data_IF_983717012867
#
_entry.id   IF_983717012867
#
_cell.length_a   1.000
_cell.length_b   1.000
_cell.length_c   1.000
_cell.angle_alpha   90.00
_cell.angle_beta   90.00
_cell.angle_gamma   90.00
#
_symmetry.space_group_name_H-M   'P 1'
#
loop_
_entity.id
_entity.type
_entity.pdbx_description
1 polymer ?
#
# COMPACT_ATOMS: atom_id res chain seq x y z
N UNK A 1 13.54 -10.12 -7.92
CA UNK A 1 12.61 -9.74 -6.73
C UNK A 1 13.04 -9.09 -5.90
N UNK A 2 12.87 -7.87 -5.03
CA UNK A 2 13.35 -7.85 -3.54
C UNK A 2 12.49 -8.16 -3.07
N UNK A 3 11.82 -9.05 -1.86
CA UNK A 3 11.13 -8.77 -1.28
C UNK A 3 11.19 -7.15 -0.53
N UNK A 4 9.95 -6.68 -0.33
CA UNK A 4 9.90 -5.39 0.76
C UNK A 4 9.54 -5.89 1.79
N UNK A 5 10.40 -6.01 2.77
CA UNK A 5 10.13 -5.79 4.61
C UNK A 5 9.62 -4.64 4.61
N UNK A 6 8.48 -4.60 5.29
CA UNK A 6 8.12 -3.50 6.35
C UNK A 6 8.33 -3.76 7.91
N UNK A 7 9.17 -2.96 8.08
CA UNK A 7 9.31 -2.75 9.73
C UNK A 7 8.37 -1.92 10.04
N UNK A 8 8.01 -2.01 11.89
CA UNK A 8 6.97 -1.64 12.86
C UNK A 8 7.19 -0.21 12.15
N UNK A 9 8.49 -0.01 12.42
CA UNK A 9 8.36 1.86 12.33
C UNK A 9 7.80 1.98 11.04
N UNK A 10 7.89 1.57 9.65
CA UNK A 10 7.11 1.79 8.95
C UNK A 10 5.83 2.04 8.99
N UNK A 11 5.31 0.33 9.23
CA UNK A 11 3.80 0.45 9.60
C UNK A 11 3.28 1.79 10.63
N UNK A 12 3.73 2.18 11.62
CA UNK A 12 3.42 2.94 12.55
C UNK A 12 3.66 4.47 12.05
N UNK A 13 4.32 5.11 11.47
CA UNK A 13 4.61 6.01 10.09
C UNK A 13 3.16 5.93 9.48
N UNK A 14 3.18 4.63 8.65
CA UNK A 14 1.91 4.94 8.00
C UNK A 14 0.61 4.96 8.44
N UNK A 15 0.17 4.34 9.31
CA UNK A 15 -0.71 4.65 10.35
C UNK A 15 -1.14 5.63 10.85
N UNK A 16 -0.32 6.69 11.52
CA UNK A 16 -0.19 7.94 11.47
C UNK A 16 -0.60 8.85 10.55
N UNK A 17 0.10 8.66 9.67
CA UNK A 17 -0.59 9.61 8.12
C UNK A 17 -2.10 9.18 7.86
N UNK A 18 -2.40 7.94 8.01
CA UNK A 18 -4.10 7.33 7.78
C UNK A 18 -4.95 7.83 9.26
N UNK A 19 -4.14 8.46 10.15
CA UNK A 19 -4.75 8.95 11.67
C UNK A 19 -5.64 7.46 11.81
N UNK A 20 -5.00 5.98 11.96
CA UNK A 20 -5.55 4.94 12.38
C UNK A 20 -4.91 4.42 13.77
N UNK A 21 -5.50 4.26 15.00
CA UNK A 21 -5.12 3.53 16.05
C UNK A 21 -4.74 2.43 15.52
N UNK A 22 -3.20 1.88 15.89
CA UNK A 22 -3.42 0.00 15.69
C UNK A 22 -2.59 -0.55 16.78
N UNK A 23 -2.53 0.16 17.78
CA UNK A 23 -2.06 -0.77 19.01
C UNK A 23 -1.45 -1.87 19.43
N UNK A 24 -2.83 -2.68 19.10
CA UNK A 24 -2.83 -4.03 19.38
C UNK A 24 -2.58 -4.88 18.09
N UNK A 25 -2.41 -4.05 16.77
CA UNK A 25 -2.64 -4.78 15.85
C UNK A 25 -1.10 -4.79 15.06
N UNK A 26 -0.14 -4.22 15.86
CA UNK A 26 0.68 -3.64 15.15
C UNK A 26 1.74 -4.60 14.11
N UNK A 27 1.59 -5.87 15.39
CA UNK A 27 2.57 -7.24 14.34
C UNK A 27 2.23 -8.08 13.66
N UNK A 28 0.30 -8.02 13.60
CA UNK A 28 -0.45 -8.38 12.74
C UNK A 28 0.06 -7.78 10.99
N UNK A 29 -0.01 -6.74 11.19
CA UNK A 29 0.00 -5.76 9.83
C UNK A 29 1.36 -5.68 9.01
N UNK A 30 2.23 -6.19 9.41
CA UNK A 30 3.60 -6.47 8.65
C UNK A 30 3.28 -7.42 7.87
N UNK A 31 3.28 -8.39 8.04
CA UNK A 31 3.19 -9.60 6.94
C UNK A 31 1.78 -9.52 6.04
N UNK A 32 0.73 -9.38 6.31
CA UNK A 32 -0.14 -8.20 5.19
C UNK A 32 -0.36 -7.26 4.57
N UNK A 33 0.63 -6.06 5.07
CA UNK A 33 1.51 -5.37 4.10
C UNK A 33 1.93 -5.68 3.59
N UNK A 34 3.12 -6.39 3.49
CA UNK A 34 4.05 -7.42 2.98
C UNK A 34 3.65 -8.06 1.70
N UNK A 35 2.60 -8.61 2.43
CA UNK A 35 1.68 -9.71 0.38
C UNK A 35 1.18 -8.70 0.03
N UNK A 36 0.23 -7.78 0.63
CA UNK A 36 -0.42 -6.78 -0.81
C UNK A 36 0.47 -5.97 -1.09
N UNK A 37 1.78 -5.96 -0.84
CA UNK A 37 2.58 -4.91 -1.62
C UNK A 37 2.87 -6.00 -2.81
N UNK A 38 3.38 -7.17 -2.01
CA UNK A 38 4.27 -8.44 -3.31
C UNK A 38 2.85 -8.55 -4.39
N UNK A 39 1.48 -8.19 -4.37
CA UNK A 39 0.54 -8.07 -5.59
C UNK A 39 0.68 -6.72 -6.27
N UNK A 40 1.02 -5.79 -5.67
CA UNK A 40 1.42 -4.80 -6.29
C UNK A 40 2.09 -4.77 -6.97
N UNK A 41 3.84 -4.94 -6.97
CA UNK A 41 5.07 -5.20 -7.50
C UNK A 41 4.59 -5.78 -8.93
N UNK A 42 3.65 -6.94 -8.65
CA UNK A 42 3.07 -7.83 -9.84
C UNK A 42 3.27 -7.05 -11.11
N UNK A 43 2.44 -5.55 -10.57
CA UNK A 43 1.99 -4.80 -11.85
C UNK A 43 3.25 -3.99 -12.42
N UNK A 44 4.03 -4.23 -11.79
CA UNK A 44 5.63 -3.62 -12.80
C UNK A 44 6.11 -4.38 -13.92
N UNK A 45 5.62 -5.89 -13.99
CA UNK A 45 5.73 -6.21 -15.01
C UNK A 45 4.71 -6.05 -16.25
N UNK A 46 3.68 -5.34 -16.18
CA UNK A 46 2.77 -4.79 -17.05
C UNK A 46 3.35 -3.46 -17.85
N UNK A 47 3.63 -3.83 -19.39
CA UNK A 47 4.23 -2.62 -20.33
C UNK A 47 3.14 -1.69 -20.18
N UNK A 48 2.69 -0.34 -19.95
CA UNK A 48 2.31 0.70 -20.03
C UNK A 48 2.03 1.04 -21.28
N UNK A 49 3.07 1.22 -22.08
CA UNK A 49 3.21 1.70 -23.42
C UNK A 49 3.37 3.62 -23.14
N UNK A 50 2.69 4.08 -24.01
CA UNK A 50 2.13 5.43 -24.42
C UNK A 50 0.98 5.88 -23.20
N UNK A 51 0.51 4.38 -22.55
CA UNK A 51 -0.83 5.05 -21.73
C UNK A 51 -0.83 5.83 -21.00
N UNK A 52 -1.45 7.15 -20.75
CA UNK A 52 -1.34 7.96 -20.32
C UNK A 52 -1.96 8.18 -18.72
N UNK A 53 -1.00 8.43 -17.48
CA UNK A 53 -2.05 8.22 -16.25
C UNK A 53 -3.45 8.51 -16.35
N UNK A 54 -4.56 7.92 -15.75
CA UNK A 54 -5.72 7.69 -15.56
C UNK A 54 -5.87 9.31 -14.28
N UNK A 55 -5.60 10.42 -15.03
CA UNK A 55 -5.94 11.50 -13.98
C UNK A 55 -7.86 11.91 -13.66
N UNK A 56 -8.66 11.10 -13.61
CA UNK A 56 -9.50 11.18 -13.22
C UNK A 56 -9.78 10.36 -11.59
N UNK A 57 -9.13 11.31 -10.81
CA UNK A 57 -9.76 11.27 -9.59
C UNK A 57 -10.91 11.53 -9.15
N UNK A 58 -12.13 11.20 -8.94
CA UNK A 58 -13.11 11.32 -8.70
C UNK A 58 -13.40 11.48 -6.63
N UNK A 59 -12.91 12.13 -6.04
CA UNK A 59 -13.00 12.11 -4.48
C UNK A 59 -14.40 11.50 -3.90
N UNK A 60 -15.55 11.65 -4.91
CA UNK A 60 -16.67 11.36 -4.06
C UNK A 60 -16.99 9.91 -3.75
N UNK A 61 -16.91 9.47 -2.53
CA UNK A 61 -17.53 8.35 -2.26
C UNK A 61 -18.81 8.84 -2.41
N UNK A 62 -19.58 8.65 -3.02
CA UNK A 62 -21.36 8.76 -3.47
C UNK A 62 -21.62 7.06 -2.87
N UNK A 63 -22.39 6.89 -2.50
CA UNK A 63 -22.93 5.95 -1.40
C UNK A 63 -24.48 5.04 -2.52
#
# INVERSE_FOLDING_TARGET
MVERAFSGEAIGHAARIARLDIAEREDMLGPVVEGIYALIDQLDAVPLGETPPAIGFDPRWEA
#
